data_IF_560563010862
#
_entry.id   IF_560563010862
#
_cell.length_a   1.000
_cell.length_b   1.000
_cell.length_c   1.000
_cell.angle_alpha   90.00
_cell.angle_beta   90.00
_cell.angle_gamma   90.00
#
_symmetry.space_group_name_H-M   'P 1'
#
loop_
_entity.id
_entity.type
_entity.pdbx_description
1 polymer ?
#
# COMPACT_ATOMS: atom_id res chain seq x y z
N UNK A 1 -3.20 15.19 0.99
CA UNK A 1 -1.95 14.88 0.46
C UNK A 1 -1.05 13.85 0.52
N UNK A 2 -0.89 13.02 -0.83
CA UNK A 2 -0.17 11.57 -0.76
C UNK A 2 0.88 12.09 0.29
N UNK A 3 0.89 10.68 0.93
CA UNK A 3 2.55 10.60 1.75
C UNK A 3 3.66 10.81 0.79
N UNK A 4 4.79 11.40 1.03
CA UNK A 4 6.08 11.45 0.67
C UNK A 4 6.52 10.51 0.22
N UNK A 5 7.26 10.23 -1.01
CA UNK A 5 8.02 8.95 -0.99
C UNK A 5 8.70 8.67 -0.03
N UNK A 6 9.26 7.35 0.48
CA UNK A 6 10.33 6.79 1.16
C UNK A 6 11.47 6.43 0.18
N UNK A 7 12.70 6.91 0.95
CA UNK A 7 13.99 6.61 0.55
C UNK A 7 14.49 6.62 1.60
N UNK A 8 15.82 4.78 1.72
CA UNK A 8 15.76 4.19 2.42
C UNK A 8 17.58 4.75 1.92
N UNK A 9 18.31 4.70 2.96
CA UNK A 9 19.66 5.00 3.16
C UNK A 9 20.26 4.09 3.68
N UNK A 10 21.29 3.03 2.84
CA UNK A 10 21.94 2.40 3.98
C UNK A 10 23.06 2.68 3.83
N UNK A 11 24.00 3.15 5.08
CA UNK A 11 25.48 3.60 5.04
C UNK A 11 25.70 3.46 6.74
N UNK A 12 27.03 3.65 7.12
CA UNK A 12 27.45 3.84 7.97
C UNK A 12 28.54 5.01 8.48
N UNK A 13 28.42 6.01 7.30
CA UNK A 13 28.68 7.35 7.61
C UNK A 13 27.73 8.24 7.68
N UNK A 14 27.86 9.12 8.85
CA UNK A 14 27.03 10.26 9.52
C UNK A 14 27.34 11.00 8.52
N UNK A 15 28.13 11.74 7.95
CA UNK A 15 28.31 12.96 7.08
C UNK A 15 27.21 12.71 5.72
N UNK A 16 27.44 11.41 5.14
CA UNK A 16 26.71 11.20 4.06
C UNK A 16 25.13 11.22 4.30
N UNK A 17 24.66 10.41 5.69
CA UNK A 17 23.45 10.53 6.12
C UNK A 17 22.87 12.18 6.39
N UNK A 18 23.75 12.88 6.86
CA UNK A 18 23.20 14.59 6.73
C UNK A 18 23.21 15.34 5.28
N UNK A 19 24.23 14.79 4.69
CA UNK A 19 23.68 15.51 2.62
C UNK A 19 22.86 14.98 2.59
N UNK A 20 22.64 13.51 2.16
CA UNK A 20 21.12 12.71 1.93
C UNK A 20 20.16 13.49 2.25
N UNK A 21 19.96 13.24 3.68
CA UNK A 21 18.76 14.03 4.61
C UNK A 21 18.12 15.55 3.77
N UNK A 22 19.53 16.33 4.07
CA UNK A 22 19.58 17.55 3.40
C UNK A 22 18.89 17.72 2.06
N UNK A 23 19.31 16.56 1.33
CA UNK A 23 19.27 16.98 -0.06
C UNK A 23 17.71 16.80 -0.72
N UNK A 24 17.11 15.42 -0.15
CA UNK A 24 16.23 14.76 -0.25
C UNK A 24 14.72 15.28 0.99
N UNK A 25 15.02 16.64 1.68
CA UNK A 25 14.34 16.86 2.58
C UNK A 25 12.87 17.34 1.67
N UNK A 26 12.72 18.12 0.70
CA UNK A 26 11.35 18.21 0.14
C UNK A 26 10.87 17.26 -1.22
N UNK A 27 11.47 16.12 -1.23
CA UNK A 27 11.58 14.78 -2.56
C UNK A 27 11.22 13.76 -1.62
N UNK A 28 11.60 13.27 -0.65
CA UNK A 28 11.33 12.10 0.12
C UNK A 28 11.51 11.56 1.70
N UNK A 29 10.49 10.96 2.67
CA UNK A 29 10.99 10.68 3.61
C UNK A 29 12.22 9.98 3.62
N UNK A 30 13.11 10.44 4.50
CA UNK A 30 14.92 9.45 4.07
C UNK A 30 14.75 8.67 5.58
N UNK A 31 14.85 7.44 5.28
CA UNK A 31 14.98 6.37 6.66
C UNK A 31 16.22 5.74 6.82
N UNK A 32 17.32 5.72 7.45
CA UNK A 32 18.53 6.13 7.03
C UNK A 32 19.09 4.19 8.27
N UNK A 33 19.67 3.24 7.52
CA UNK A 33 20.04 2.38 8.20
C UNK A 33 21.60 1.96 8.19
N UNK A 34 21.97 1.74 9.61
CA UNK A 34 23.48 1.26 9.48
C UNK A 34 23.90 0.12 9.95
N UNK A 35 22.64 -0.85 10.11
CA UNK A 35 23.04 -2.43 10.60
C UNK A 35 22.20 -3.44 9.34
N UNK A 36 22.96 -4.08 8.68
CA UNK A 36 21.96 -4.93 8.02
C UNK A 36 21.10 -5.92 8.40
N UNK A 37 20.68 -6.26 9.80
CA UNK A 37 19.82 -7.19 10.31
C UNK A 37 18.38 -6.45 10.32
N UNK A 38 18.66 -4.76 10.26
CA UNK A 38 17.10 -3.35 10.56
C UNK A 38 16.70 -3.81 9.01
N UNK A 39 17.34 -4.10 8.02
CA UNK A 39 17.13 -4.11 6.42
C UNK A 39 15.75 -4.15 6.37
N UNK A 40 15.93 -5.37 6.14
CA UNK A 40 14.67 -6.41 5.47
C UNK A 40 13.18 -5.87 6.27
N UNK A 41 13.32 -5.93 7.93
CA UNK A 41 12.26 -5.11 8.14
C UNK A 41 11.32 -3.61 7.72
N UNK A 42 12.94 -2.77 7.36
CA UNK A 42 12.44 -1.46 6.63
C UNK A 42 12.06 -1.43 5.31
N UNK A 43 12.59 -2.56 4.45
CA UNK A 43 12.38 -2.99 2.84
C UNK A 43 10.56 -3.68 2.87
N UNK A 44 10.25 -4.48 3.80
CA UNK A 44 9.19 -4.77 3.98
C UNK A 44 8.03 -4.03 4.65
N UNK A 45 8.79 -2.75 5.16
CA UNK A 45 7.42 -1.94 5.34
C UNK A 45 7.51 -1.19 4.59
N UNK A 46 8.45 -0.16 3.43
CA UNK A 46 8.66 0.59 3.09
C UNK A 46 8.52 0.12 0.99
N UNK A 47 7.96 -1.51 1.05
CA UNK A 47 7.96 -1.71 -0.65
C UNK A 47 6.69 -1.06 -1.25
N UNK A 48 6.51 -0.07 -2.90
CA UNK A 48 8.07 -0.42 -3.42
C UNK A 48 8.71 1.06 -2.83
N UNK A 49 10.44 0.63 -2.76
CA UNK A 49 11.08 1.40 -2.07
C UNK A 49 12.40 1.72 -3.09
N UNK A 50 12.90 3.08 -2.73
CA UNK A 50 14.18 3.32 -3.55
C UNK A 50 14.97 3.21 -2.43
N UNK A 51 15.75 2.23 -2.06
CA UNK A 51 17.34 1.84 -1.78
C UNK A 51 18.51 2.47 -1.84
N UNK A 52 19.14 3.74 -1.40
CA UNK A 52 20.16 4.38 -1.79
C UNK A 52 21.65 3.47 -1.07
N UNK A 53 22.61 2.64 -1.31
CA UNK A 53 23.51 2.07 -1.13
C UNK A 53 24.51 2.41 -0.88
N UNK A 54 25.26 2.79 0.20
CA UNK A 54 26.69 2.96 0.16
C UNK A 54 27.54 1.65 -0.05
N UNK A 55 28.25 2.10 -0.98
CA UNK A 55 29.32 0.82 -1.31
C UNK A 55 30.58 0.71 -0.24
N UNK A 56 30.74 1.96 0.18
CA UNK A 56 31.74 2.02 1.17
C UNK A 56 31.09 1.22 2.46
N UNK A 57 30.01 1.11 3.08
CA UNK A 57 29.54 -0.04 3.96
C UNK A 57 30.09 -1.19 4.13
N UNK A 58 30.10 -1.28 5.26
CA UNK A 58 30.29 -2.83 5.43
C UNK A 58 29.56 -3.76 5.25
N UNK A 59 29.94 -4.69 4.56
CA UNK A 59 29.03 -5.70 4.10
C UNK A 59 28.05 -5.44 2.64
N UNK A 60 28.70 -4.40 2.01
CA UNK A 60 27.68 -3.84 1.34
C UNK A 60 27.54 -4.82 0.12
N UNK A 61 28.57 -5.62 -0.65
CA UNK A 61 29.32 -6.26 -2.01
C UNK A 61 27.79 -7.75 -1.24
N UNK A 62 28.10 -8.50 -0.12
CA UNK A 62 27.17 -9.46 -0.33
C UNK A 62 25.55 -8.62 0.18
N UNK A 63 25.53 -8.06 0.54
CA UNK A 63 23.86 -7.40 1.18
C UNK A 63 23.45 -7.02 -0.17
N UNK A 64 24.23 -6.69 -1.26
CA UNK A 64 23.56 -5.83 -2.71
C UNK A 64 23.13 -7.10 -3.23
N UNK A 65 24.05 -8.29 -3.55
CA UNK A 65 23.31 -9.74 -3.81
C UNK A 65 22.08 -10.15 -3.40
N UNK A 66 22.08 -9.95 -2.20
CA UNK A 66 21.12 -10.26 -0.85
C UNK A 66 20.13 -9.81 -1.42
N UNK A 67 20.06 -8.32 -2.06
CA UNK A 67 18.63 -7.34 -1.74
C UNK A 67 17.99 -7.26 -3.19
N UNK A 68 19.27 -7.99 -4.38
CA UNK A 68 18.48 -8.28 -5.44
C UNK A 68 17.92 -9.36 -5.72
N UNK A 69 17.97 -10.39 -4.97
CA UNK A 69 17.82 -11.84 -4.73
C UNK A 69 15.88 -12.08 -4.17
N UNK A 70 16.46 -11.20 -2.86
CA UNK A 70 15.21 -11.44 -1.92
C UNK A 70 14.15 -10.83 -2.52
N UNK A 71 14.77 -9.22 -2.74
CA UNK A 71 13.70 -8.14 -3.09
C UNK A 71 13.71 -7.26 -4.42
N UNK A 72 13.34 -7.82 -5.75
CA UNK A 72 13.38 -7.38 -6.95
C UNK A 72 12.90 -6.39 -7.32
N UNK A 73 11.87 -6.01 -6.24
CA UNK A 73 11.34 -5.03 -6.64
C UNK A 73 11.29 -4.03 -6.08
N UNK A 74 13.26 -3.62 -5.50
CA UNK A 74 13.39 -2.80 -4.37
C UNK A 74 14.24 -1.97 -5.27
N UNK A 75 14.35 -0.54 -5.71
CA UNK A 75 15.12 0.19 -6.83
C UNK A 75 16.05 0.24 -5.99
N UNK A 76 17.40 0.22 -6.71
CA UNK A 76 18.75 0.50 -5.95
C UNK A 76 19.33 1.28 -6.57
N UNK A 77 20.03 2.27 -5.90
CA UNK A 77 20.67 3.37 -6.19
C UNK A 77 22.26 3.24 -5.72
N UNK A 78 23.02 2.69 -6.19
CA UNK A 78 24.59 2.45 -5.42
C UNK A 78 25.38 3.83 -5.53
N UNK A 79 25.89 3.91 -4.57
CA UNK A 79 27.34 5.44 -4.57
C UNK A 79 28.36 4.62 -4.05
N UNK A 80 29.54 5.04 -4.54
CA UNK A 80 30.60 4.66 -4.28
C UNK A 80 31.77 5.50 -4.98
N UNK A 81 33.59 5.11 -4.89
CA UNK A 81 33.96 6.43 -5.64
C UNK A 81 34.24 6.28 -7.00
N UNK A 82 33.93 7.00 -7.79
CA UNK A 82 33.48 6.93 -9.12
C UNK A 82 34.96 6.24 -9.83
N UNK A 83 35.33 5.31 -10.69
CA UNK A 83 35.80 4.40 -11.50
C UNK A 83 36.16 3.60 -10.67
N UNK A 84 36.09 3.22 -9.24
CA UNK A 84 36.75 2.19 -7.90
C UNK A 84 35.70 0.74 -9.49
N UNK A 85 36.57 -0.27 -8.77
CA UNK A 85 35.58 -1.51 -8.76
C UNK A 85 34.36 -1.74 -8.48
N UNK A 86 34.04 -1.96 -7.13
CA UNK A 86 33.04 -1.94 -6.58
C UNK A 86 31.70 -1.07 -7.46
N UNK A 87 31.63 0.15 -7.48
CA UNK A 87 30.78 0.78 -8.49
C UNK A 87 30.40 -0.16 -9.41
N UNK A 88 31.83 -0.29 -10.24
CA UNK A 88 31.70 -1.23 -11.81
C UNK A 88 30.93 -2.32 -11.38
N UNK A 89 31.36 -3.08 -10.71
CA UNK A 89 30.69 -4.30 -10.44
C UNK A 89 29.39 -4.11 -10.04
N UNK A 90 28.73 -3.15 -8.96
CA UNK A 90 27.55 -3.07 -8.76
C UNK A 90 26.74 -2.08 -10.10
N UNK A 91 27.13 -1.55 -10.73
CA UNK A 91 26.81 -0.93 -11.90
C UNK A 91 26.30 -2.32 -13.26
N UNK A 92 26.80 -3.34 -13.37
CA UNK A 92 26.77 -4.26 -13.82
C UNK A 92 25.95 -5.77 -13.16
N UNK A 93 25.53 -5.19 -12.21
CA UNK A 93 24.68 -6.08 -11.13
C UNK A 93 22.87 -5.89 -11.89
N UNK A 94 22.92 -5.00 -12.74
CA UNK A 94 21.67 -4.30 -12.93
C UNK A 94 20.50 -3.63 -11.91
N UNK A 95 21.86 -2.84 -11.24
CA UNK A 95 20.56 -1.98 -10.40
C UNK A 95 20.28 -0.59 -11.30
N UNK A 96 19.99 0.25 -10.37
CA UNK A 96 18.79 1.32 -11.46
C UNK A 96 19.97 2.23 -11.89
N UNK A 97 21.00 2.55 -10.85
CA UNK A 97 21.92 3.57 -11.01
C UNK A 97 22.78 3.43 -10.05
N UNK A 98 24.30 3.94 -10.59
CA UNK A 98 25.43 4.03 -9.71
C UNK A 98 25.81 5.13 -10.15
N UNK A 99 26.38 6.12 -8.71
CA UNK A 99 26.33 7.38 -9.10
C UNK A 99 27.68 7.66 -7.68
N UNK A 100 28.32 8.70 -7.85
CA UNK A 100 29.66 9.30 -6.98
C UNK A 100 29.35 9.81 -5.30
N UNK A 101 30.22 9.08 -4.50
CA UNK A 101 30.07 9.31 -2.70
C UNK A 101 29.73 11.32 -3.02
N UNK A 102 31.13 11.50 -3.82
CA UNK A 102 30.60 13.02 -3.80
C UNK A 102 29.52 13.57 -4.30
N UNK A 103 28.44 13.69 -3.90
CA UNK A 103 27.15 13.99 -4.07
C UNK A 103 27.15 15.86 -4.71
N UNK A 104 26.54 15.60 -6.10
CA UNK A 104 25.94 17.00 -6.50
C UNK A 104 24.43 17.39 -6.21
N UNK A 105 24.35 18.27 -5.55
CA UNK A 105 22.88 18.23 -4.89
C UNK A 105 22.06 18.22 -6.44
N UNK A 106 21.98 19.18 -7.25
CA UNK A 106 20.89 18.85 -8.58
C UNK A 106 21.00 17.89 -9.23
N UNK A 107 22.34 17.28 -9.52
CA UNK A 107 22.36 15.79 -9.87
C UNK A 107 21.70 15.14 -9.61
N UNK A 108 21.97 14.58 -7.86
CA UNK A 108 21.33 13.79 -7.44
C UNK A 108 19.68 13.89 -6.76
N UNK A 109 19.73 14.82 -6.32
CA UNK A 109 17.80 15.33 -6.51
C UNK A 109 17.05 15.02 -8.20
N UNK A 110 17.84 15.45 -9.29
CA UNK A 110 17.38 14.90 -10.45
C UNK A 110 17.06 13.23 -10.92
N UNK A 111 18.28 12.53 -10.04
CA UNK A 111 18.78 11.56 -10.10
C UNK A 111 17.63 10.41 -9.36
N UNK A 112 16.76 10.55 -8.22
CA UNK A 112 16.12 10.88 -7.25
C UNK A 112 14.86 10.64 -7.24
N UNK A 113 14.46 11.80 -8.29
CA UNK A 113 13.63 12.23 -8.90
C UNK A 113 13.24 11.32 -9.85
N UNK A 114 14.00 10.71 -11.18
CA UNK A 114 13.93 9.68 -11.77
C UNK A 114 13.66 8.60 -11.56
N UNK A 115 14.38 8.06 -10.13
CA UNK A 115 13.90 6.97 -9.59
C UNK A 115 12.57 6.23 -9.14
N UNK A 116 11.99 7.71 -8.43
CA UNK A 116 10.49 7.56 -8.06
C UNK A 116 9.78 7.55 -9.08
N UNK A 117 9.76 8.49 -10.58
CA UNK A 117 8.49 8.23 -11.38
C UNK A 117 9.31 6.67 -11.99
N UNK A 118 10.35 6.13 -12.16
CA UNK A 118 10.43 4.82 -12.55
C UNK A 118 9.67 3.49 -11.76
N UNK A 119 9.69 3.79 -10.34
CA UNK A 119 9.30 3.65 -9.19
C UNK A 119 7.73 3.14 -9.42
N UNK A 120 7.18 4.42 -9.70
CA UNK A 120 5.52 5.09 -10.10
C UNK A 120 5.19 4.27 -11.24
N UNK A 121 6.26 4.25 -12.25
CA UNK A 121 5.73 3.31 -13.05
C UNK A 121 5.87 2.04 -13.56
N UNK A 122 6.81 1.88 -12.45
CA UNK A 122 6.55 -0.25 -12.01
C UNK A 122 5.56 -0.68 -11.70
N UNK A 123 5.31 0.40 -10.48
CA UNK A 123 4.10 -0.22 -9.74
C UNK A 123 2.40 0.36 -10.68
N UNK A 124 2.79 0.65 -11.64
CA UNK A 124 1.94 1.41 -12.68
C UNK A 124 1.42 -0.25 -13.26
N UNK A 125 2.44 -0.50 -14.33
CA UNK A 125 2.53 -1.39 -14.73
C UNK A 125 2.30 -2.60 -14.41
N UNK A 126 2.48 -2.97 -12.85
CA UNK A 126 2.48 -4.13 -12.24
C UNK A 126 0.99 -4.01 -11.91
N UNK A 127 0.06 -3.07 -11.53
CA UNK A 127 -0.81 -3.36 -10.88
C UNK A 127 -2.04 -3.52 -12.71
N UNK A 128 -1.76 -2.61 -13.80
CA UNK A 128 -2.14 -3.19 -15.12
C UNK A 128 -1.84 -4.44 -15.60
N UNK A 129 -0.69 -4.93 -15.09
CA UNK A 129 -0.63 -6.83 -15.35
C UNK A 129 -1.86 -7.65 -15.10
N UNK A 130 -1.70 -6.97 -13.63
CA UNK A 130 -2.48 -7.58 -12.64
C UNK A 130 -3.65 -7.84 -12.88
N UNK A 131 -4.24 -6.05 -13.94
CA UNK A 131 -5.85 -6.28 -14.40
C UNK A 131 -6.04 -6.86 -15.40
N UNK A 132 -4.77 -6.66 -16.62
CA UNK A 132 -4.97 -7.68 -17.54
C UNK A 132 -5.31 -9.16 -17.90
N UNK A 133 -4.53 -9.42 -16.38
CA UNK A 133 -4.43 -10.94 -16.05
C UNK A 133 -6.00 -10.96 -15.30
N UNK A 134 -6.06 -10.62 -14.62
CA UNK A 134 -7.43 -10.79 -14.44
C UNK A 134 -8.57 -10.84 -15.22
N UNK A 135 -8.46 -9.93 -16.43
CA UNK A 135 -9.37 -10.08 -17.77
C UNK A 135 -8.81 -10.98 -18.25
N UNK A 136 -7.75 -11.86 -18.75
CA UNK A 136 -7.38 -12.59 -19.88
C UNK A 136 -8.35 -14.20 -19.00
N UNK A 137 -8.22 -14.40 -17.90
CA UNK A 137 -9.23 -15.40 -17.07
C UNK A 137 -10.21 -15.01 -17.03
N UNK A 138 -10.93 -14.50 -17.47
CA UNK A 138 -12.49 -13.52 -17.69
C UNK A 138 -12.55 -13.82 -19.33
N UNK A 139 -11.79 -14.67 -20.19
CA UNK A 139 -12.46 -14.52 -21.53
C UNK A 139 -13.32 -15.74 -21.66
N UNK A 140 -14.66 -15.85 -21.79
CA UNK A 140 -15.26 -16.81 -22.04
C UNK A 140 -14.92 -17.60 -23.27
N UNK A 141 -15.03 -18.85 -22.99
CA UNK A 141 -14.65 -19.89 -24.39
C UNK A 141 -15.20 -19.60 -25.45
N UNK A 142 -15.29 -19.78 -26.59
CA UNK A 142 -16.42 -19.14 -27.90
C UNK A 142 -17.30 -20.28 -28.10
N UNK A 143 -18.05 -19.08 -28.37
CA UNK A 143 -19.95 -19.40 -27.44
C UNK A 143 -20.38 -20.67 -29.10
N UNK A 144 -20.16 -22.44 -28.61
CA UNK A 144 -21.16 -22.98 -29.27
C UNK A 144 -22.51 -22.01 -28.71
N UNK A 145 -23.40 -21.76 -29.64
CA UNK A 145 -24.81 -21.97 -29.13
C UNK A 145 -25.46 -22.65 -29.17
N UNK A 146 -25.74 -23.07 -27.42
CA UNK A 146 -26.80 -24.09 -26.81
C UNK A 146 -27.55 -23.17 -25.86
N UNK A 147 -28.96 -23.34 -26.21
CA UNK A 147 -30.13 -22.75 -26.03
C UNK A 147 -30.20 -22.61 -23.84
N UNK A 148 -30.38 -21.07 -23.88
CA UNK A 148 -31.13 -21.18 -22.43
C UNK A 148 -31.59 -22.72 -21.46
N UNK A 149 -30.58 -22.11 -20.36
CA UNK A 149 -31.26 -22.02 -19.03
C UNK A 149 -30.84 -21.26 -17.86
N UNK A 150 -31.99 -20.89 -16.86
CA UNK A 150 -31.71 -19.80 -15.89
C UNK A 150 -31.19 -20.54 -14.73
N UNK A 151 -29.70 -20.39 -14.43
CA UNK A 151 -29.21 -20.74 -12.84
C UNK A 151 -27.85 -19.78 -13.12
N UNK A 152 -27.37 -18.95 -12.23
CA UNK A 152 -27.55 -18.85 -11.15
C UNK A 152 -26.77 -17.56 -10.59
N UNK A 153 -26.86 -16.16 -10.40
CA UNK A 153 -25.39 -14.95 -9.85
C UNK A 153 -25.89 -15.08 -8.42
N UNK A 154 -24.76 -15.93 -7.35
CA UNK A 154 -24.81 -15.43 -6.24
C UNK A 154 -24.91 -13.97 -5.94
N UNK A 155 -26.47 -13.06 -6.18
CA UNK A 155 -26.82 -12.36 -5.19
C UNK A 155 -26.81 -12.76 -3.78
N UNK A 156 -25.62 -11.89 -3.08
CA UNK A 156 -25.85 -11.79 -1.63
C UNK A 156 -26.75 -12.24 -1.33
N UNK A 157 -27.25 -12.79 -0.24
CA UNK A 157 -28.67 -13.33 0.22
C UNK A 157 -29.27 -12.06 1.08
N UNK A 158 -30.00 -11.57 0.24
CA UNK A 158 -30.31 -10.22 0.44
C UNK A 158 -31.00 -9.80 2.22
N UNK A 159 -29.95 -9.12 3.02
CA UNK A 159 -29.49 -9.52 4.54
C UNK A 159 -30.68 -9.42 4.71
N UNK A 160 -30.73 -11.15 5.50
CA UNK A 160 -32.25 -11.41 5.60
C UNK A 160 -31.98 -11.11 7.12
N UNK A 161 -32.16 -9.58 7.48
CA UNK A 161 -32.11 -8.95 9.07
C UNK A 161 -33.08 -9.70 9.47
N UNK A 162 -32.74 -10.72 10.04
CA UNK A 162 -34.45 -11.59 10.94
C UNK A 162 -34.80 -10.40 12.19
N UNK A 163 -35.71 -9.78 11.54
CA UNK A 163 -36.86 -9.28 12.56
C UNK A 163 -36.14 -8.46 13.76
N UNK A 164 -34.93 -7.83 13.66
CA UNK A 164 -33.97 -7.43 14.92
C UNK A 164 -34.29 -6.27 15.68
N UNK A 165 -35.75 -5.67 15.12
CA UNK A 165 -36.47 -4.53 15.91
C UNK A 165 -37.34 -5.08 16.75
N UNK A 166 -37.33 -6.35 17.58
CA UNK A 166 -37.69 -6.39 18.34
C UNK A 166 -36.64 -5.81 19.83
N UNK A 167 -37.17 -5.30 20.60
CA UNK A 167 -36.56 -4.67 21.58
C UNK A 167 -35.02 -4.94 21.78
N UNK A 168 -34.25 -4.27 21.60
CA UNK A 168 -33.04 -3.56 22.28
C UNK A 168 -33.09 -1.94 22.93
N UNK A 169 -32.87 -2.09 24.17
CA UNK A 169 -32.94 -0.60 24.91
C UNK A 169 -31.77 -0.18 24.77
N UNK A 170 -30.57 -1.40 24.21
CA UNK A 170 -29.34 -0.52 24.22
C UNK A 170 -29.03 -0.42 22.53
N UNK A 171 -28.62 0.49 21.98
CA UNK A 171 -28.02 0.59 21.37
C UNK A 171 -26.49 -0.21 20.33
N UNK A 172 -26.02 -0.52 21.75
CA UNK A 172 -24.47 -0.93 21.65
C UNK A 172 -24.85 -2.62 21.18
N UNK A 173 -25.57 -3.27 21.99
CA UNK A 173 -25.98 -4.70 21.59
C UNK A 173 -26.78 -4.77 20.37
N UNK A 174 -27.47 -3.74 20.33
CA UNK A 174 -27.79 -3.76 18.64
C UNK A 174 -26.85 -4.22 17.35
N UNK A 175 -25.70 -2.73 17.90
CA UNK A 175 -24.50 -2.96 16.73
C UNK A 175 -23.34 -3.57 16.57
N UNK A 176 -23.54 -4.23 17.80
CA UNK A 176 -22.61 -5.75 18.38
C UNK A 176 -23.13 -6.84 17.38
N UNK A 177 -24.63 -6.99 17.69
CA UNK A 177 -25.63 -8.15 17.06
C UNK A 177 -25.38 -7.82 15.87
N UNK A 178 -25.52 -6.44 14.64
CA UNK A 178 -25.67 -6.49 13.39
C UNK A 178 -24.05 -6.83 13.05
N UNK A 179 -22.82 -6.51 13.72
CA UNK A 179 -21.75 -6.67 13.38
C UNK A 179 -21.55 -8.37 13.36
N UNK A 180 -22.15 -8.83 14.33
CA UNK A 180 -22.10 -10.99 13.94
C UNK A 180 -22.93 -11.57 12.97
N UNK A 181 -24.11 -10.69 12.50
CA UNK A 181 -24.69 -11.55 11.44
C UNK A 181 -24.17 -11.47 10.50
N UNK A 182 -23.62 -10.00 10.59
CA UNK A 182 -23.11 -9.61 9.04
C UNK A 182 -21.48 -10.88 9.08
N UNK A 183 -20.75 -10.42 9.45
CA UNK A 183 -19.85 -11.34 9.74
C UNK A 183 -20.17 -12.76 9.71
N UNK A 184 -20.82 -13.84 9.75
CA UNK A 184 -21.43 -14.53 9.89
C UNK A 184 -22.29 -15.02 7.85
N UNK A 185 -23.06 -13.57 7.44
CA UNK A 185 -23.89 -14.02 6.32
C UNK A 185 -23.10 -13.78 5.24
N UNK A 186 -21.64 -12.61 5.56
CA UNK A 186 -20.43 -12.52 4.43
C UNK A 186 -19.30 -13.28 4.67
N UNK A 187 -19.50 -14.22 5.35
CA UNK A 187 -18.41 -15.02 5.64
C UNK A 187 -17.25 -14.62 6.01
N UNK A 188 -16.73 -13.42 6.32
CA UNK A 188 -15.57 -12.82 6.51
C UNK A 188 -15.40 -12.46 8.57
N UNK A 189 -14.36 -12.68 8.34
CA UNK A 189 -13.46 -13.03 9.97
C UNK A 189 -13.37 -11.64 10.94
N UNK A 190 -13.46 -10.25 9.99
CA UNK A 190 -13.66 -8.86 10.74
C UNK A 190 -14.60 -8.46 10.20
N UNK A 191 -15.34 -7.64 10.91
CA UNK A 191 -16.26 -6.51 10.46
C UNK A 191 -16.37 -5.24 11.24
N UNK A 192 -16.46 -4.39 10.99
CA UNK A 192 -16.81 -2.95 11.68
C UNK A 192 -17.43 -1.96 11.36
N UNK A 193 -18.33 -1.16 12.47
CA UNK A 193 -19.26 -0.48 12.01
C UNK A 193 -18.68 1.14 12.50
N UNK A 194 -18.49 1.86 11.12
CA UNK A 194 -18.27 3.34 11.82
C UNK A 194 -19.45 4.38 11.95
N UNK A 195 -19.64 4.84 12.86
CA UNK A 195 -21.00 6.01 12.85
C UNK A 195 -20.12 7.40 13.30
N UNK A 196 -20.93 8.38 13.11
CA UNK A 196 -21.41 9.85 13.76
C UNK A 196 -22.78 9.87 14.97
N UNK A 197 -22.75 10.32 16.08
CA UNK A 197 -23.47 10.08 16.95
C UNK A 197 -24.16 11.73 16.49
N UNK A 198 -23.96 12.85 16.61
CA UNK A 198 -24.11 14.30 16.69
C UNK A 198 -23.38 14.79 15.40
N UNK A 199 -24.43 15.71 14.35
CA UNK A 199 -23.42 16.46 13.45
C UNK A 199 -22.69 17.31 14.50
N UNK A 200 -21.51 17.18 13.37
CA UNK A 200 -19.88 17.87 13.85
C UNK A 200 -19.58 16.66 14.48
N UNK A 201 -19.66 15.61 14.77
CA UNK A 201 -18.82 14.48 15.24
C UNK A 201 -17.64 13.88 13.99
N UNK A 202 -16.85 13.21 14.44
CA UNK A 202 -16.38 12.25 13.89
C UNK A 202 -16.95 10.84 13.69
N UNK A 203 -17.00 10.22 12.58
CA UNK A 203 -17.01 8.90 12.36
C UNK A 203 -15.72 7.88 14.00
N UNK A 204 -16.58 7.12 14.72
CA UNK A 204 -15.72 6.37 15.11
C UNK A 204 -16.20 5.08 14.61
N UNK A 205 -15.30 3.91 15.00
CA UNK A 205 -15.80 2.45 15.25
C UNK A 205 -16.43 2.42 16.56
N UNK A 206 -17.90 1.74 16.57
CA UNK A 206 -18.85 1.91 17.54
C UNK A 206 -19.16 0.41 17.74
N UNK A 207 -19.23 -0.66 17.06
CA UNK A 207 -19.33 -2.28 17.10
C UNK A 207 -17.98 -3.01 15.93
N UNK A 208 -17.28 -3.53 16.48
CA UNK A 208 -16.35 -4.10 15.59
C UNK A 208 -16.45 -5.75 16.08
N UNK A 209 -16.34 -6.72 14.86
CA UNK A 209 -16.10 -7.89 15.74
C UNK A 209 -14.66 -8.32 14.87
N UNK A 210 -13.77 -8.58 15.82
CA UNK A 210 -11.95 -9.44 15.72
C UNK A 210 -11.28 -7.71 15.09
N UNK A 211 -11.74 -6.72 15.36
CA UNK A 211 -11.04 -5.82 14.66
C UNK A 211 -9.86 -5.32 15.70
N UNK A 212 -8.98 -5.04 15.21
CA UNK A 212 -7.35 -4.61 15.59
C UNK A 212 -7.55 -3.42 17.08
N UNK A 213 -7.29 -3.61 17.83
CA UNK A 213 -7.08 -2.21 18.58
C UNK A 213 -6.55 -1.15 18.39
N UNK A 214 -5.53 -0.73 17.19
CA UNK A 214 -5.40 -0.05 16.57
C UNK A 214 -6.50 0.82 15.73
N UNK A 215 -7.92 -0.29 15.05
CA UNK A 215 -8.75 0.10 14.75
C UNK A 215 -9.77 1.20 15.51
N UNK A 216 -10.11 0.93 16.78
CA UNK A 216 -10.55 1.90 17.86
C UNK A 216 -9.80 3.49 17.63
N UNK A 217 -8.97 3.97 17.30
CA UNK A 217 -7.88 4.64 17.42
C UNK A 217 -8.60 5.33 16.13
N UNK A 218 -9.15 4.74 15.03
CA UNK A 218 -9.55 5.83 13.62
C UNK A 218 -10.51 6.57 13.44
N UNK A 219 -10.48 7.51 13.32
CA UNK A 219 -11.58 8.59 13.46
C UNK A 219 -11.51 9.43 12.11
N UNK A 220 -12.41 9.47 11.25
CA UNK A 220 -12.49 9.63 10.27
C UNK A 220 -13.82 11.48 10.72
N UNK A 221 -13.31 12.87 9.47
CA UNK A 221 -13.78 14.01 9.99
C UNK A 221 -15.05 13.71 9.26
N UNK A 222 -15.67 14.50 8.84
CA UNK A 222 -16.86 15.00 7.72
C UNK A 222 -16.21 14.93 6.57
N UNK A 223 -15.13 15.98 6.45
CA UNK A 223 -14.41 16.90 5.32
C UNK A 223 -13.39 15.37 4.83
N UNK A 224 -13.38 14.18 5.34
CA UNK A 224 -12.44 13.38 5.36
C UNK A 224 -12.74 12.39 3.88
N UNK A 225 -11.93 12.83 2.81
CA UNK A 225 -12.15 11.96 1.10
C UNK A 225 -13.09 10.85 0.93
N UNK A 226 -12.62 9.69 2.15
CA UNK A 226 -13.18 8.58 2.09
C UNK A 226 -14.83 8.92 2.69
N UNK A 227 -14.79 9.73 3.72
CA UNK A 227 -16.12 10.03 3.87
C UNK A 227 -16.73 10.77 3.32
N UNK A 228 -16.64 11.77 2.57
CA UNK A 228 -17.07 12.33 1.03
C UNK A 228 -17.68 11.61 0.11
N UNK A 229 -16.51 10.03 -0.35
CA UNK A 229 -16.73 9.13 -1.02
C UNK A 229 -17.71 8.10 -0.97
N UNK A 230 -18.20 7.70 0.35
CA UNK A 230 -18.91 7.35 1.03
C UNK A 230 -20.81 7.40 0.54
N UNK A 231 -20.32 9.09 0.96
CA UNK A 231 -21.93 9.79 1.09
C UNK A 231 -21.96 10.03 -1.02
N UNK A 232 -21.38 9.95 -1.43
CA UNK A 232 -21.72 10.27 -2.49
C UNK A 232 -21.95 8.58 -2.95
N UNK A 233 -21.51 7.66 -2.84
CA UNK A 233 -21.38 6.21 -3.42
C UNK A 233 -21.67 5.43 -2.30
N UNK A 234 -22.97 4.86 -2.13
CA UNK A 234 -23.72 3.93 -1.47
C UNK A 234 -23.67 2.59 -1.63
N UNK A 235 -22.50 1.95 -2.26
CA UNK A 235 -22.37 0.79 -2.67
C UNK A 235 -21.40 -0.03 -1.68
N UNK A 236 -21.83 -1.57 -2.16
CA UNK A 236 -20.99 -2.52 -1.20
C UNK A 236 -19.57 -2.49 -1.87
N UNK A 237 -18.40 -2.18 -1.82
CA UNK A 237 -17.35 -1.84 -1.67
C UNK A 237 -16.13 -3.24 -1.45
N UNK A 238 -15.82 -4.45 -2.23
CA UNK A 238 -15.23 -5.80 -1.56
C UNK A 238 -13.53 -5.82 -2.39
N UNK A 239 -12.49 -5.78 -1.73
CA UNK A 239 -11.53 -6.19 -1.86
C UNK A 239 -11.35 -6.59 -3.56
N UNK A 240 -12.16 -7.57 -4.12
CA UNK A 240 -12.17 -8.13 -5.25
C UNK A 240 -13.01 -7.53 -6.20
N UNK A 241 -13.93 -6.38 -5.89
CA UNK A 241 -14.31 -4.92 -6.48
C UNK A 241 -13.76 -4.23 -6.93
N UNK A 242 -12.60 -3.57 -6.35
CA UNK A 242 -11.64 -2.75 -5.82
C UNK A 242 -11.22 -2.26 -7.48
N UNK A 243 -10.38 -3.32 -8.07
CA UNK A 243 -10.10 -3.51 -9.59
C UNK A 243 -11.10 -3.17 -10.80
N UNK A 244 -12.66 -2.92 -10.29
CA UNK A 244 -13.47 -3.21 -11.37
C UNK A 244 -13.98 -1.32 -10.99
N UNK A 245 -13.57 -0.46 -9.85
CA UNK A 245 -13.59 1.24 -9.70
C UNK A 245 -12.85 1.84 -10.94
N UNK A 246 -13.58 2.63 -11.60
CA UNK A 246 -13.28 3.48 -13.01
C UNK A 246 -12.00 4.34 -12.67
N UNK A 247 -12.54 5.06 -11.53
CA UNK A 247 -11.65 6.12 -11.31
C UNK A 247 -10.18 6.06 -10.48
N UNK A 248 -9.40 6.31 -10.79
CA UNK A 248 -8.22 6.12 -10.33
C UNK A 248 -7.83 6.48 -9.18
N UNK A 249 -8.24 7.92 -8.97
CA UNK A 249 -8.04 8.53 -7.56
C UNK A 249 -9.15 8.50 -6.53
N UNK A 250 -10.08 7.16 -6.55
CA UNK A 250 -11.51 6.64 -5.75
C UNK A 250 -10.89 5.50 -5.60
N UNK A 251 -9.92 4.54 -6.22
CA UNK A 251 -9.45 3.32 -6.17
C UNK A 251 -8.04 3.37 -5.17
N UNK A 252 -7.36 4.53 -5.37
CA UNK A 252 -6.14 4.52 -4.58
C UNK A 252 -6.32 4.85 -2.76
N UNK A 253 -7.61 5.98 -2.78
CA UNK A 253 -8.14 6.20 -1.91
C UNK A 253 -8.73 4.85 -1.09
N UNK A 254 -9.41 4.10 -1.55
CA UNK A 254 -10.38 3.33 -0.99
C UNK A 254 -9.16 2.24 -0.40
N UNK A 255 -7.77 1.91 -1.09
CA UNK A 255 -7.37 1.09 -1.62
C UNK A 255 -6.07 1.04 0.18
N UNK A 256 -6.23 2.43 0.18
CA UNK A 256 -5.39 2.83 1.47
C UNK A 256 -5.94 2.86 2.97
N UNK A 257 -7.41 3.23 2.40
CA UNK A 257 -8.40 3.38 3.56
C UNK A 257 -8.95 1.32 3.83
N UNK A 258 -8.87 0.87 3.21
CA UNK A 258 -8.95 -1.04 3.48
C UNK A 258 -7.60 -1.56 3.96
N UNK A 259 -6.40 -1.00 3.71
CA UNK A 259 -5.18 -0.99 4.33
C UNK A 259 -5.36 -0.89 5.99
N UNK A 260 -5.53 1.05 6.07
CA UNK A 260 -5.64 1.07 7.39
C UNK A 260 -6.63 0.40 8.41
N UNK A 261 -7.86 -0.38 7.79
CA UNK A 261 -8.65 -0.73 8.48
C UNK A 261 -8.63 -1.80 8.53
N UNK A 262 -7.89 -2.81 7.95
CA UNK A 262 -7.45 -4.33 7.87
C UNK A 262 -6.25 -5.27 8.60
N UNK A 263 -5.60 -3.75 8.84
CA UNK A 263 -4.33 -4.14 9.74
C UNK A 263 -4.40 -3.91 10.80
#
# INVERSE_FOLDING_TARGET
MMPPPVCILYTQDPDLVRRVKAFLRTIAQTRHVSETSRLDAVLQQANPALLIMDLHAKESRDLLEQIQKDWPEVLIVALGIARSEPLREAEQSGIYAADDLQLDRPHFQALVGRAFDYLKVLQDNRELREESTGTTLNQPPPRIEVATDRYGMPSLPLLRFPRVFRRFDNVDALLANVVENVADAAGVTRVGIFSKIRKGDRYRLRAGLRCLPETNEVEFGERDPLVRWFELHAHLICRANLAQTPDRVERSLLRLSLIHISA
#
